data_IF_305982400732
#
_entry.id   IF_305982400732
#
_cell.length_a   1.000
_cell.length_b   1.000
_cell.length_c   1.000
_cell.angle_alpha   90.00
_cell.angle_beta   90.00
_cell.angle_gamma   90.00
#
_symmetry.space_group_name_H-M   'P 1'
#
loop_
_entity.id
_entity.type
_entity.pdbx_description
1 polymer ?
#
# COMPACT_ATOMS: atom_id res chain seq x y z
N UNK A 1 -18.54 -33.73 -0.23
CA UNK A 1 -19.04 -32.37 0.37
C UNK A 1 -17.87 -31.79 1.91
N UNK A 2 -17.51 -33.03 2.37
CA UNK A 2 -16.33 -32.58 3.47
C UNK A 2 -15.19 -32.60 2.98
N UNK A 3 -14.96 -33.05 1.86
CA UNK A 3 -13.14 -32.06 1.75
C UNK A 3 -13.35 -31.14 1.28
N UNK A 4 -14.37 -30.85 0.54
CA UNK A 4 -14.13 -29.37 0.37
C UNK A 4 -14.46 -28.38 0.97
N UNK A 5 -15.32 -28.58 2.64
CA UNK A 5 -15.00 -27.56 3.39
C UNK A 5 -13.75 -27.73 4.35
N UNK A 6 -12.93 -28.68 3.84
CA UNK A 6 -11.55 -28.51 4.93
C UNK A 6 -10.85 -27.57 3.91
N UNK A 7 -10.60 -27.84 2.97
CA UNK A 7 -9.54 -27.08 2.13
C UNK A 7 -10.11 -25.42 2.06
N UNK A 8 -11.07 -25.11 1.48
CA UNK A 8 -11.60 -23.79 2.30
C UNK A 8 -11.34 -22.75 3.75
N UNK A 9 -11.34 -23.74 4.69
CA UNK A 9 -11.27 -23.69 6.07
C UNK A 9 -9.36 -23.30 5.93
N UNK A 10 -8.83 -24.30 5.84
CA UNK A 10 -7.63 -24.06 5.41
C UNK A 10 -7.00 -22.84 4.75
N UNK A 11 -7.45 -22.19 3.81
CA UNK A 11 -7.31 -20.84 2.95
C UNK A 11 -8.01 -19.86 4.00
N UNK A 12 -8.90 -19.64 4.35
CA UNK A 12 -9.24 -19.24 5.15
C UNK A 12 -8.69 -18.60 6.33
N UNK A 13 -8.04 -19.57 7.11
CA UNK A 13 -6.57 -19.38 8.15
C UNK A 13 -5.37 -18.92 7.46
N UNK A 14 -4.86 -19.46 6.45
CA UNK A 14 -3.80 -18.65 5.86
C UNK A 14 -3.84 -17.69 5.43
N UNK A 15 -5.43 -17.17 5.12
CA UNK A 15 -5.82 -15.64 4.69
C UNK A 15 -5.31 -14.81 5.86
N UNK A 16 -5.98 -14.89 7.06
CA UNK A 16 -6.15 -14.55 8.53
C UNK A 16 -4.79 -14.41 8.78
N UNK A 17 -3.66 -15.51 9.06
CA UNK A 17 -2.33 -15.52 9.50
C UNK A 17 -1.39 -14.23 8.60
N UNK A 18 -1.83 -14.21 6.95
CA UNK A 18 -1.06 -13.29 6.26
C UNK A 18 -1.34 -12.10 6.43
N UNK A 19 -3.12 -11.64 6.93
CA UNK A 19 -3.18 -10.40 6.83
C UNK A 19 -2.59 -10.24 8.82
N UNK A 20 -2.85 -10.66 9.35
CA UNK A 20 -2.06 -10.29 10.64
C UNK A 20 -0.70 -10.42 10.61
N UNK A 21 -0.03 -10.60 9.76
CA UNK A 21 1.34 -10.52 9.65
C UNK A 21 1.87 -9.58 8.75
N UNK A 22 0.70 -8.93 7.73
CA UNK A 22 1.06 -7.40 7.24
C UNK A 22 0.59 -6.55 8.09
N UNK A 23 -0.54 -6.95 9.09
CA UNK A 23 -0.98 -5.60 9.64
C UNK A 23 0.12 -5.62 11.22
N UNK A 24 0.99 -6.04 11.48
CA UNK A 24 1.88 -6.18 12.54
C UNK A 24 3.67 -5.36 11.72
N UNK A 25 4.06 -6.42 10.58
CA UNK A 25 5.30 -5.96 9.52
C UNK A 25 5.15 -4.75 9.29
N UNK A 26 4.51 -4.13 8.43
CA UNK A 26 4.07 -3.48 7.60
C UNK A 26 4.48 -1.90 8.32
N UNK A 27 3.23 -1.38 9.36
CA UNK A 27 3.76 -0.08 10.21
C UNK A 27 5.22 -0.45 10.65
N UNK A 28 5.50 -0.98 11.37
CA UNK A 28 7.14 -1.31 12.28
C UNK A 28 7.95 -0.87 10.70
N UNK A 29 8.09 -1.92 9.36
CA UNK A 29 8.77 -1.89 8.38
C UNK A 29 8.89 -0.41 7.89
N UNK A 30 8.02 0.47 7.78
CA UNK A 30 8.10 1.89 6.92
C UNK A 30 8.60 2.77 8.14
N UNK A 31 8.29 2.88 9.61
CA UNK A 31 8.92 3.60 10.53
C UNK A 31 10.33 2.89 10.90
N UNK A 32 10.81 1.91 10.28
CA UNK A 32 12.27 1.12 10.13
C UNK A 32 12.73 2.35 8.93
N UNK A 33 12.65 1.91 7.81
CA UNK A 33 13.36 2.59 6.22
C UNK A 33 13.30 3.95 7.00
N UNK A 34 12.33 4.56 7.29
CA UNK A 34 12.21 5.83 7.91
C UNK A 34 13.67 6.34 8.89
N UNK A 35 13.89 5.82 9.93
CA UNK A 35 14.54 5.66 11.10
C UNK A 35 16.38 5.33 10.53
N UNK A 36 16.47 4.23 9.55
CA UNK A 36 17.20 4.12 8.78
C UNK A 36 18.06 5.61 7.82
N UNK A 37 17.07 6.30 7.04
CA UNK A 37 17.33 6.92 5.98
C UNK A 37 17.73 8.30 7.04
N UNK A 38 17.13 8.62 8.76
CA UNK A 38 17.53 9.69 9.15
C UNK A 38 19.18 9.28 9.78
N UNK A 39 19.05 8.09 9.97
CA UNK A 39 20.72 7.89 10.56
C UNK A 39 21.64 6.26 9.50
N UNK A 40 21.85 7.02 8.23
CA UNK A 40 22.49 6.13 7.68
C UNK A 40 23.62 5.15 8.45
N UNK A 41 24.28 5.41 9.15
CA UNK A 41 25.49 5.33 10.09
C UNK A 41 24.43 3.62 10.80
N UNK A 42 23.50 3.77 10.92
CA UNK A 42 22.89 3.29 12.19
C UNK A 42 22.96 1.60 11.56
N UNK A 43 22.93 -0.09 12.05
CA UNK A 43 22.85 -0.60 11.54
C UNK A 43 21.21 -1.19 11.62
N UNK A 44 20.75 -1.89 10.66
CA UNK A 44 19.67 -2.23 10.58
C UNK A 44 18.63 -2.88 10.99
N UNK A 45 19.34 -3.54 12.56
CA UNK A 45 18.92 -3.92 13.35
C UNK A 45 18.04 -2.92 14.29
N UNK A 46 19.10 -1.46 14.61
CA UNK A 46 19.01 -0.93 15.69
C UNK A 46 17.52 0.23 15.02
N UNK A 47 17.70 0.26 13.84
CA UNK A 47 16.58 0.52 12.85
C UNK A 47 14.76 0.46 13.27
N UNK A 48 15.37 -0.69 12.78
CA UNK A 48 14.04 -2.21 13.41
C UNK A 48 13.20 -1.90 14.90
N UNK A 49 14.51 -1.96 15.74
CA UNK A 49 14.17 -1.58 16.70
C UNK A 49 13.37 -0.22 17.26
N UNK A 50 14.12 0.48 16.75
CA UNK A 50 13.98 2.03 16.54
C UNK A 50 12.04 2.60 16.03
N UNK A 51 12.24 1.64 15.03
CA UNK A 51 10.60 1.45 14.16
C UNK A 51 9.46 0.47 15.20
N UNK A 52 9.99 -0.47 15.65
CA UNK A 52 8.67 -1.18 16.50
C UNK A 52 8.48 -0.26 17.56
N UNK A 53 9.36 0.94 18.05
CA UNK A 53 9.24 0.95 19.25
C UNK A 53 8.32 2.62 18.98
N UNK A 54 7.45 2.64 17.35
CA UNK A 54 6.59 3.34 16.67
C UNK A 54 5.44 2.55 15.83
N UNK A 55 5.19 1.69 16.78
CA UNK A 55 4.53 0.42 15.99
C UNK A 55 2.84 0.93 16.15
N UNK A 56 2.58 1.52 17.57
CA UNK A 56 1.68 1.67 17.90
C UNK A 56 0.65 3.14 17.06
N UNK A 57 1.41 4.17 17.31
CA UNK A 57 1.31 5.31 15.99
C UNK A 57 1.11 5.21 14.97
N UNK A 58 1.57 4.47 13.95
CA UNK A 58 2.18 4.10 12.87
C UNK A 58 1.13 2.99 12.57
N UNK A 59 0.59 1.94 13.44
CA UNK A 59 -0.88 1.41 13.00
C UNK A 59 -2.09 2.21 13.21
N UNK A 60 -2.12 2.86 13.77
CA UNK A 60 -3.25 3.94 14.54
C UNK A 60 -3.43 4.64 12.44
N UNK A 61 -2.43 5.10 12.39
CA UNK A 61 -2.19 6.52 11.29
C UNK A 61 -2.67 5.27 10.16
N UNK A 62 -2.20 4.11 9.82
CA UNK A 62 -2.52 3.25 8.99
C UNK A 62 -3.82 2.80 8.84
N UNK A 63 -5.01 2.63 9.74
CA UNK A 63 -6.43 2.61 9.88
C UNK A 63 -7.01 3.69 9.62
N UNK A 64 -6.42 4.90 10.57
CA UNK A 64 -7.19 6.38 10.26
C UNK A 64 -6.83 6.80 8.51
N UNK A 65 -5.80 6.27 7.74
CA UNK A 65 -5.75 6.72 6.41
C UNK A 65 -6.75 5.47 5.15
N UNK A 66 -7.38 4.18 5.95
CA UNK A 66 -7.85 3.39 4.84
C UNK A 66 -9.06 3.92 4.17
N UNK A 67 -9.95 4.73 4.95
CA UNK A 67 -11.00 5.66 4.38
C UNK A 67 -10.46 6.49 2.96
N UNK A 68 -9.59 6.97 3.27
CA UNK A 68 -8.67 8.07 2.26
C UNK A 68 -8.30 7.51 1.05
N UNK A 69 -7.77 6.32 1.03
CA UNK A 69 -6.81 5.49 -0.02
C UNK A 69 -7.78 5.84 -1.14
N UNK A 70 -7.06 6.07 -2.14
CA UNK A 70 -8.02 6.49 -3.38
C UNK A 70 -7.97 5.05 -4.00
N UNK A 71 -7.70 3.91 -3.70
CA UNK A 71 -8.18 2.10 -3.80
C UNK A 71 -8.76 1.70 -2.92
N UNK A 72 -9.44 1.97 -2.16
CA UNK A 72 -10.64 1.94 -1.44
C UNK A 72 -11.77 3.10 -1.87
N UNK A 73 -11.41 3.85 -2.05
CA UNK A 73 -12.46 4.81 -3.19
C UNK A 73 -12.83 4.47 -4.28
N UNK A 74 -11.78 4.35 -5.09
CA UNK A 74 -12.22 2.98 -6.78
C UNK A 74 -12.99 2.55 -6.35
N UNK A 75 -12.95 1.29 -5.36
CA UNK A 75 -13.59 0.43 -4.95
C UNK A 75 -15.25 0.53 -4.80
N UNK A 76 -15.12 1.43 -3.55
CA UNK A 76 -16.61 1.85 -3.50
C UNK A 76 -17.32 2.38 -4.76
N UNK A 77 -16.62 3.08 -5.49
CA UNK A 77 -17.76 3.23 -6.82
C UNK A 77 -17.77 2.60 -7.95
N UNK A 78 -16.77 1.76 -7.79
CA UNK A 78 -17.33 0.36 -8.90
C UNK A 78 -18.52 -0.42 -8.61
N UNK A 79 -18.61 -0.49 -6.68
CA UNK A 79 -19.34 -1.08 -6.40
C UNK A 79 -21.01 -0.01 -6.23
N UNK A 80 -20.93 0.91 -6.74
CA UNK A 80 -21.80 1.86 -6.83
C UNK A 80 -22.38 1.87 -8.05
N UNK A 81 -21.81 1.77 -8.87
CA UNK A 81 -21.71 1.46 -10.65
C UNK A 81 -22.37 0.63 -10.66
N UNK A 82 -21.58 -0.71 -10.61
CA UNK A 82 -22.42 -2.12 -10.67
C UNK A 82 -23.76 -2.17 -9.75
N UNK A 83 -24.51 -1.42 -8.89
CA UNK A 83 -25.72 -1.24 -8.68
C UNK A 83 -26.51 -0.55 -9.00
N UNK A 84 -26.09 0.63 -10.53
CA UNK A 84 -26.88 1.56 -10.90
C UNK A 84 -27.27 2.78 -10.31
N UNK A 85 -26.87 3.06 -8.91
CA UNK A 85 -27.10 4.00 -7.90
C UNK A 85 -26.91 5.44 -8.49
N UNK A 86 -25.74 5.94 -9.39
CA UNK A 86 -25.32 6.89 -10.31
C UNK A 86 -26.78 7.12 -10.51
N UNK A 87 -27.43 6.98 -10.91
CA UNK A 87 -29.21 7.57 -11.20
C UNK A 87 -29.37 8.73 -10.38
N UNK A 88 -29.13 8.63 -9.25
CA UNK A 88 -29.58 9.47 -8.25
C UNK A 88 -28.40 10.39 -8.62
N UNK A 89 -28.88 12.15 -8.33
CA UNK A 89 -27.94 13.30 -8.84
C UNK A 89 -27.10 12.95 -7.30
N UNK A 90 -28.44 13.45 -6.09
CA UNK A 90 -27.83 13.51 -4.86
C UNK A 90 -26.24 12.31 -4.19
N UNK A 91 -26.59 11.07 -4.82
CA UNK A 91 -25.93 10.32 -4.74
C UNK A 91 -23.91 10.53 -5.59
N UNK A 92 -24.34 11.16 -6.40
CA UNK A 92 -23.46 11.59 -7.67
C UNK A 92 -22.53 12.42 -7.10
N UNK A 93 -23.30 13.88 -5.93
CA UNK A 93 -22.73 15.15 -5.62
C UNK A 93 -21.93 14.23 -4.56
N UNK A 94 -22.51 13.34 -3.47
CA UNK A 94 -21.74 12.90 -2.12
C UNK A 94 -20.75 11.63 -2.60
N UNK A 95 -20.80 11.27 -3.71
CA UNK A 95 -19.82 10.85 -4.38
C UNK A 95 -18.30 11.94 -4.62
N UNK A 96 -18.86 12.87 -5.54
CA UNK A 96 -18.51 14.21 -5.96
C UNK A 96 -17.03 14.62 -4.18
N UNK A 97 -17.92 14.83 -3.78
CA UNK A 97 -17.66 15.79 -1.87
C UNK A 97 -16.82 14.98 -1.87
N UNK A 98 -16.92 13.78 -1.37
CA UNK A 98 -15.95 12.43 -0.85
C UNK A 98 -14.66 12.26 -1.47
N UNK A 99 -14.57 12.09 -3.38
CA UNK A 99 -13.38 12.31 -4.07
C UNK A 99 -12.85 13.30 -4.19
N UNK A 100 -12.73 14.88 -3.41
CA UNK A 100 -12.38 15.98 -3.53
C UNK A 100 -11.61 15.62 -1.61
N UNK A 101 -12.45 15.27 -0.86
CA UNK A 101 -11.61 15.26 0.20
C UNK A 101 -10.61 13.85 0.53
N UNK A 102 -11.12 12.75 -0.20
CA UNK A 102 -10.19 11.67 -0.32
C UNK A 102 -8.52 12.44 -0.77
N UNK A 103 -8.94 13.33 -1.95
CA UNK A 103 -7.60 13.86 -2.87
C UNK A 103 -6.98 15.16 -1.88
N UNK A 104 -7.93 15.84 -1.42
CA UNK A 104 -7.39 16.62 0.04
C UNK A 104 -6.37 15.91 0.79
N UNK A 105 -7.16 15.11 1.70
CA UNK A 105 -6.66 14.35 3.08
C UNK A 105 -5.52 13.35 2.06
N UNK A 106 -4.96 13.16 0.96
CA UNK A 106 -3.96 12.73 0.25
C UNK A 106 -2.51 13.56 0.38
N UNK A 107 -3.04 14.72 0.17
CA UNK A 107 -2.06 15.82 0.25
C UNK A 107 -1.60 15.84 1.22
N UNK A 108 -2.78 16.30 2.07
CA UNK A 108 -2.46 17.06 3.67
C UNK A 108 -1.87 16.19 4.80
N UNK A 109 -2.10 14.74 4.48
CA UNK A 109 -1.51 13.40 5.37
C UNK A 109 -0.19 12.84 4.75
N UNK A 110 0.32 13.55 3.36
CA UNK A 110 1.51 12.50 2.95
C UNK A 110 2.73 12.63 3.89
N UNK A 111 2.87 13.94 4.75
CA UNK A 111 4.02 13.65 5.41
C UNK A 111 4.00 13.28 6.87
N UNK A 112 2.76 12.60 7.43
CA UNK A 112 2.29 12.53 8.35
C UNK A 112 3.15 11.41 8.93
N UNK A 113 2.73 10.62 8.08
CA UNK A 113 4.21 8.85 8.30
C UNK A 113 5.61 9.43 8.78
N UNK A 114 5.97 10.34 7.68
CA UNK A 114 7.16 10.57 8.16
C UNK A 114 7.57 11.45 9.53
N UNK A 115 6.74 12.19 10.12
CA UNK A 115 6.92 12.87 11.35
C UNK A 115 6.66 11.91 12.65
N UNK A 116 5.86 11.17 12.24
CA UNK A 116 5.43 9.76 13.11
C UNK A 116 6.73 8.97 13.58
N UNK A 117 7.35 8.32 12.68
CA UNK A 117 8.59 8.03 12.97
C UNK A 117 9.64 8.28 13.12
N UNK A 118 10.03 10.14 12.71
CA UNK A 118 10.83 11.04 13.18
C UNK A 118 10.86 11.24 14.95
N UNK A 119 9.30 11.54 14.87
CA UNK A 119 9.33 12.86 16.00
C UNK A 119 8.47 11.63 17.12
N UNK A 120 8.11 10.56 16.74
CA UNK A 120 7.18 9.56 17.60
C UNK A 120 6.14 10.25 18.24
N UNK A 121 5.34 11.20 17.57
CA UNK A 121 4.11 11.97 18.44
C UNK A 121 3.41 11.26 18.07
N UNK A 122 2.09 11.49 18.57
CA UNK A 122 0.27 11.02 18.45
C UNK A 122 0.33 11.34 17.15
N UNK A 123 -0.78 10.35 16.87
CA UNK A 123 -1.54 10.07 15.35
C UNK A 123 -1.85 11.83 14.82
N UNK A 124 -2.40 12.21 15.43
CA UNK A 124 -3.06 13.70 15.37
C UNK A 124 -2.52 14.85 15.07
N UNK A 125 -2.12 14.70 16.28
CA UNK A 125 -0.61 15.80 16.24
C UNK A 125 0.27 15.85 15.30
N UNK A 126 1.04 14.54 14.38
CA UNK A 126 1.43 14.51 13.05
C UNK A 126 0.64 14.61 11.83
N UNK A 127 -0.71 14.65 11.82
CA UNK A 127 -1.67 14.96 11.20
C UNK A 127 -2.00 16.92 10.67
N UNK A 128 -1.57 17.26 12.42
CA UNK A 128 -1.63 18.43 12.18
C UNK A 128 -0.58 19.21 11.31
N UNK A 129 0.69 18.26 12.10
CA UNK A 129 1.87 19.32 11.59
C UNK A 129 2.26 18.86 9.88
N UNK A 130 1.79 17.77 9.91
CA UNK A 130 1.62 17.50 7.95
C UNK A 130 0.58 17.95 7.03
N UNK A 131 -0.64 18.04 7.59
CA UNK A 131 -1.19 19.39 7.27
C UNK A 131 -0.97 20.92 7.14
N UNK A 132 -0.47 21.30 7.67
CA UNK A 132 0.54 23.31 8.29
C UNK A 132 1.58 22.65 7.22
N UNK A 133 2.59 21.71 7.03
CA UNK A 133 3.75 21.53 5.90
C UNK A 133 3.18 21.23 4.53
N UNK A 134 1.78 20.86 4.13
CA UNK A 134 0.94 20.62 3.11
C UNK A 134 0.71 21.71 2.35
N UNK A 135 0.34 22.53 3.16
CA UNK A 135 -0.54 23.84 3.01
C UNK A 135 0.37 24.51 2.88
N UNK A 136 1.26 25.20 3.79
CA UNK A 136 2.35 26.13 3.76
C UNK A 136 3.17 26.29 2.14
N UNK A 137 3.65 24.57 1.25
CA UNK A 137 4.03 24.53 0.20
C UNK A 137 2.96 23.55 -0.73
N UNK A 138 1.99 23.68 -0.77
CA UNK A 138 0.70 23.56 -1.40
C UNK A 138 1.68 23.13 -2.47
N UNK A 139 1.80 23.53 -3.52
CA UNK A 139 2.09 23.48 -5.08
C UNK A 139 3.27 22.39 -5.45
N UNK A 140 4.46 22.60 -4.35
CA UNK A 140 5.11 21.56 -4.44
C UNK A 140 4.46 19.81 -3.89
N UNK A 141 4.20 19.78 -2.72
CA UNK A 141 3.11 18.48 -2.14
C UNK A 141 2.32 18.31 -3.26
N UNK A 142 1.45 19.12 -4.09
CA UNK A 142 0.50 18.69 -5.07
C UNK A 142 1.39 17.96 -6.31
N UNK A 143 2.81 19.00 -6.73
CA UNK A 143 3.80 18.35 -7.91
C UNK A 143 3.85 16.58 -7.42
N UNK A 144 4.39 16.73 -6.01
CA UNK A 144 4.56 15.30 -5.55
C UNK A 144 4.06 14.17 -5.72
N UNK A 145 2.94 14.51 -5.47
CA UNK A 145 1.90 13.51 -5.18
C UNK A 145 1.44 12.94 -6.46
N UNK A 146 1.38 14.22 -7.45
CA UNK A 146 1.44 13.53 -9.17
C UNK A 146 2.48 13.25 -9.38
N UNK A 147 3.52 13.39 -9.12
CA UNK A 147 4.54 12.33 -9.69
C UNK A 147 4.59 11.16 -8.75
N UNK A 148 3.83 10.87 -8.25
CA UNK A 148 4.08 9.93 -7.08
C UNK A 148 2.82 8.59 -7.71
N UNK A 149 2.09 9.27 -8.62
CA UNK A 149 0.62 8.73 -9.04
C UNK A 149 1.47 8.53 -10.05
N UNK A 150 2.29 8.96 -10.93
CA UNK A 150 2.77 8.23 -12.43
C UNK A 150 3.73 7.14 -12.36
N UNK A 151 4.40 7.22 -11.28
CA UNK A 151 4.86 6.24 -10.89
C UNK A 151 4.65 4.91 -10.92
N UNK A 152 3.46 5.21 -9.83
CA UNK A 152 2.69 4.31 -8.96
C UNK A 152 1.87 3.22 -10.59
N UNK A 153 1.64 4.48 -11.23
CA UNK A 153 0.69 3.96 -12.69
C UNK A 153 1.66 3.19 -13.33
N UNK A 154 3.04 3.27 -13.58
CA UNK A 154 4.02 2.92 -13.98
C UNK A 154 4.60 1.72 -13.80
N UNK A 155 4.30 1.25 -12.41
CA UNK A 155 4.59 0.41 -11.24
C UNK A 155 3.20 -1.24 -11.63
N UNK A 156 2.25 -0.39 -11.92
CA UNK A 156 1.26 -1.12 -12.13
C UNK A 156 1.37 -1.57 -13.24
N UNK A 157 1.50 -1.13 -14.30
CA UNK A 157 1.92 -1.60 -15.53
C UNK A 157 2.65 -2.59 -15.66
N UNK A 158 3.89 -2.71 -15.01
CA UNK A 158 5.09 -3.29 -14.62
C UNK A 158 4.38 -4.90 -14.21
N UNK A 159 4.22 -4.79 -12.87
CA UNK A 159 3.55 -5.32 -12.19
C UNK A 159 1.74 -6.51 -13.23
N UNK A 160 1.55 -5.69 -13.61
CA UNK A 160 0.14 -6.22 -14.65
C UNK A 160 1.12 -7.50 -15.57
N UNK A 161 2.20 -6.42 -16.14
CA UNK A 161 3.01 -7.70 -17.75
C UNK A 161 3.81 -8.97 -16.75
N UNK A 162 4.05 -8.66 -15.65
CA UNK A 162 5.07 -9.69 -15.02
C UNK A 162 3.73 -11.02 -14.74
N UNK A 163 2.79 -10.44 -14.30
CA UNK A 163 1.78 -11.40 -13.46
C UNK A 163 0.87 -12.21 -14.93
N UNK A 164 0.61 -11.11 -15.94
CA UNK A 164 -0.47 -11.16 -16.74
C UNK A 164 -0.11 -12.45 -18.06
N UNK A 165 1.58 -12.22 -18.02
CA UNK A 165 1.68 -13.39 -19.17
C UNK A 165 2.02 -14.23 -18.49
N UNK A 166 2.78 -14.78 -17.52
CA UNK A 166 2.54 -15.83 -16.80
C UNK A 166 0.61 -16.36 -16.69
N UNK A 167 0.09 -15.96 -16.07
CA UNK A 167 -1.15 -16.19 -15.87
C UNK A 167 -1.81 -16.98 -16.94
N UNK A 168 -1.20 -15.85 -18.59
CA UNK A 168 -1.93 -16.32 -19.79
C UNK A 168 -1.71 -17.41 -20.36
N UNK A 169 -0.02 -17.57 -20.41
CA UNK A 169 0.33 -18.65 -20.55
C UNK A 169 -0.51 -19.66 -20.05
N UNK A 170 -0.23 -19.80 -18.35
CA UNK A 170 -1.03 -21.09 -17.93
C UNK A 170 -2.85 -21.09 -18.31
N UNK A 171 -2.95 -20.21 -18.48
CA UNK A 171 -4.47 -20.35 -19.09
C UNK A 171 -4.68 -20.62 -20.78
N UNK A 172 -3.72 -20.91 -21.36
CA UNK A 172 -3.50 -21.34 -22.54
C UNK A 172 -3.28 -22.41 -22.13
N UNK A 173 -2.54 -23.03 -21.45
CA UNK A 173 -1.90 -24.33 -21.05
C UNK A 173 -2.71 -25.27 -20.46
N UNK A 174 -3.99 -24.93 -20.08
CA UNK A 174 -5.33 -25.17 -19.54
C UNK A 174 -5.98 -25.82 -20.82
N UNK A 175 -6.16 -24.65 -20.94
CA UNK A 175 -7.18 -24.47 -22.40
C UNK A 175 -6.62 -25.54 -23.44
N UNK A 176 -5.23 -25.76 -23.89
CA UNK A 176 -4.78 -26.92 -24.86
C UNK A 176 -4.40 -28.42 -23.90
N UNK A 177 -5.24 -28.08 -23.04
CA UNK A 177 -5.63 -29.97 -21.97
C UNK A 177 -4.25 -30.71 -21.91
N UNK A 178 -2.54 -29.53 -22.00
CA UNK A 178 -1.52 -30.30 -21.78
C UNK A 178 -1.45 -30.55 -20.13
N UNK A 179 -2.14 -29.97 -19.65
CA UNK A 179 -2.13 -29.86 -17.91
C UNK A 179 -2.65 -31.27 -17.54
N UNK A 180 -2.44 -32.64 -18.26
CA UNK A 180 -2.80 -33.73 -17.83
C UNK A 180 -2.31 -34.70 -16.69
N UNK A 181 -0.70 -33.75 -16.71
CA UNK A 181 0.48 -34.58 -16.02
C UNK A 181 0.37 -34.23 -14.47
N UNK A 182 1.01 -35.04 -13.88
CA UNK A 182 0.93 -34.51 -11.98
C UNK A 182 2.10 -33.36 -11.96
N UNK A 183 3.27 -33.76 -12.91
CA UNK A 183 4.43 -33.15 -13.15
C UNK A 183 4.20 -31.99 -13.21
N UNK A 184 3.61 -31.25 -14.29
CA UNK A 184 3.19 -29.91 -14.90
C UNK A 184 2.33 -29.49 -14.19
N UNK A 185 1.50 -30.00 -13.59
CA UNK A 185 0.57 -29.32 -11.99
C UNK A 185 1.48 -28.79 -11.18
N UNK A 186 2.07 -29.63 -10.56
CA UNK A 186 3.22 -29.31 -9.47
C UNK A 186 4.28 -28.28 -9.74
N UNK A 187 4.50 -28.16 -11.45
CA UNK A 187 5.29 -27.48 -11.90
C UNK A 187 4.83 -26.10 -11.52
N UNK A 188 3.21 -25.80 -11.99
CA UNK A 188 3.01 -24.53 -12.28
C UNK A 188 2.66 -23.86 -10.89
N UNK A 189 2.58 -24.55 -10.01
CA UNK A 189 2.30 -24.60 -8.07
C UNK A 189 3.54 -23.62 -8.16
N UNK A 190 4.42 -24.65 -8.16
CA UNK A 190 5.89 -23.58 -7.56
C UNK A 190 6.19 -22.43 -8.24
N UNK A 191 6.00 -22.51 -9.80
CA UNK A 191 5.86 -21.03 -10.45
C UNK A 191 5.20 -19.86 -10.07
N UNK A 192 4.21 -20.22 -9.75
CA UNK A 192 2.92 -19.28 -8.67
C UNK A 192 3.93 -18.88 -7.85
N UNK A 193 3.82 -19.73 -6.97
CA UNK A 193 4.42 -19.66 -5.69
C UNK A 193 5.62 -18.61 -5.35
N UNK A 194 6.76 -18.69 -6.54
CA UNK A 194 7.80 -17.93 -7.01
C UNK A 194 7.84 -16.49 -7.16
N UNK A 195 6.08 -16.23 -8.26
CA UNK A 195 5.78 -14.84 -8.74
C UNK A 195 5.43 -14.34 -7.38
N UNK A 196 4.37 -14.82 -6.30
CA UNK A 196 4.00 -14.41 -5.15
C UNK A 196 5.25 -13.85 -4.21
N UNK A 197 6.46 -14.53 -4.24
CA UNK A 197 7.30 -14.08 -3.65
C UNK A 197 8.06 -12.84 -4.49
N UNK A 198 8.21 -12.88 -6.01
CA UNK A 198 8.96 -11.94 -6.36
C UNK A 198 8.04 -10.94 -6.60
N UNK A 199 6.52 -10.54 -6.75
CA UNK A 199 5.36 -9.44 -6.26
C UNK A 199 5.81 -9.19 -4.69
N UNK A 200 5.86 -9.39 -4.10
CA UNK A 200 6.09 -8.85 -2.69
C UNK A 200 7.53 -8.27 -2.34
N UNK A 201 8.27 -8.78 -3.15
CA UNK A 201 9.97 -8.40 -2.85
C UNK A 201 9.69 -6.70 -3.38
N UNK A 202 9.53 -7.09 -4.94
CA UNK A 202 8.94 -5.95 -6.23
C UNK A 202 8.32 -4.70 -5.02
N UNK A 203 6.98 -4.95 -3.95
CA UNK A 203 6.32 -4.39 -3.58
C UNK A 203 7.43 -3.77 -2.13
N UNK A 204 7.53 -4.21 -1.92
CA UNK A 204 8.53 -3.74 -0.56
C UNK A 204 9.56 -2.59 -1.24
N UNK A 205 10.31 -3.35 -2.14
CA UNK A 205 10.99 -2.02 -3.19
C UNK A 205 10.46 -0.70 -3.42
N UNK A 206 9.09 -0.88 -3.84
CA UNK A 206 8.72 0.11 -4.21
C UNK A 206 7.60 1.51 -3.15
N UNK A 207 7.79 0.59 -2.52
CA UNK A 207 7.03 1.24 -0.64
C UNK A 207 8.72 2.09 -0.21
N UNK A 208 9.78 1.62 0.25
CA UNK A 208 10.64 1.78 0.30
C UNK A 208 11.19 3.15 -0.68
N UNK A 209 11.10 2.93 -1.73
CA UNK A 209 11.28 4.02 -2.68
C UNK A 209 10.94 5.31 -2.46
N UNK A 210 8.95 5.17 -2.32
CA UNK A 210 7.99 6.23 -2.11
C UNK A 210 8.10 6.70 -0.76
N UNK A 211 8.64 6.02 0.22
CA UNK A 211 9.08 6.77 1.55
C UNK A 211 9.95 7.45 1.44
N UNK A 212 11.49 7.00 1.21
CA UNK A 212 12.40 7.67 0.62
C UNK A 212 12.34 9.13 -0.49
N UNK A 213 10.97 9.16 -1.57
CA UNK A 213 10.73 9.93 -1.67
C UNK A 213 10.44 11.13 -1.12
N UNK A 214 9.16 11.01 -0.18
CA UNK A 214 8.65 11.85 0.89
C UNK A 214 9.60 12.18 1.63
N UNK A 215 10.33 11.12 2.38
CA UNK A 215 11.84 11.64 3.61
C UNK A 215 12.45 12.71 2.83
N UNK A 216 12.70 12.51 1.33
CA UNK A 216 13.56 13.51 1.21
C UNK A 216 12.82 14.86 0.63
N UNK A 217 11.88 15.24 0.64
CA UNK A 217 10.79 16.21 0.09
C UNK A 217 10.64 16.70 1.72
N UNK A 218 10.58 15.97 2.78
CA UNK A 218 10.32 16.52 4.62
C UNK A 218 11.23 17.39 4.41
N UNK A 219 12.46 16.68 4.36
CA UNK A 219 13.57 17.42 4.68
C UNK A 219 14.00 18.51 4.80
N UNK A 220 13.91 19.04 2.74
CA UNK A 220 13.94 20.05 2.24
C UNK A 220 13.23 21.23 2.84
N UNK A 221 11.71 20.50 3.20
CA UNK A 221 10.74 21.81 3.62
C UNK A 221 10.32 21.84 4.97
N UNK A 222 11.21 20.79 5.78
CA UNK A 222 11.15 20.92 7.47
C UNK A 222 12.00 21.89 7.47
N UNK A 223 11.48 23.13 8.35
CA UNK A 223 13.03 23.67 9.14
C UNK A 223 13.95 22.61 9.75
N UNK A 224 15.22 22.97 9.59
CA UNK A 224 16.48 22.68 10.28
C UNK A 224 16.37 23.09 11.81
N UNK A 225 15.19 22.30 13.01
CA UNK A 225 15.52 22.33 14.21
C UNK A 225 17.04 21.79 14.30
#
# INVERSE_FOLDING_TARGET
DKLNNQWILRAVIWVIIVLIWYLWFHPIGEASVVSALDNPQQSAFRSFVRGSGKFFPMLEYSWLSIPFWVFTFCTVMLRLYLMDIFDNIFITIIVGIRWFLVLFASVCWSYARIIIALEGCQVFDAIKKSTSLAMNNLWLSVKLMFVELLLMLRFIVIGLLIVGIPVLLIYIAVWLDVIQNSFVETTIRVVAASLLLVIAYLNCIVEAFFLTYWYQAYRKISPKT
#
